data_IF_194641586403
#
_entry.id   IF_194641586403
#
_cell.length_a   1.000
_cell.length_b   1.000
_cell.length_c   1.000
_cell.angle_alpha   90.00
_cell.angle_beta   90.00
_cell.angle_gamma   90.00
#
_symmetry.space_group_name_H-M   'P 1'
#
loop_
_entity.id
_entity.type
_entity.pdbx_description
1 polymer ?
#
# COMPACT_ATOMS: atom_id res chain seq x y z
N UNK A 1 -13.74 16.72 10.90
CA UNK A 1 -13.52 17.23 12.14
C UNK A 1 -14.13 18.20 13.15
N UNK A 2 -14.03 19.67 12.43
CA UNK A 2 -14.88 20.39 13.15
C UNK A 2 -16.31 20.45 13.59
N UNK A 3 -16.90 19.65 13.03
CA UNK A 3 -18.66 19.77 12.84
C UNK A 3 -19.18 20.96 11.79
N UNK A 4 -20.43 20.58 11.88
CA UNK A 4 -21.46 21.87 11.00
C UNK A 4 -22.77 22.27 11.88
N UNK A 5 -23.33 23.27 11.22
CA UNK A 5 -24.83 23.75 11.40
C UNK A 5 -25.67 23.39 10.55
N UNK A 6 -26.80 23.21 10.95
CA UNK A 6 -27.68 23.11 9.55
C UNK A 6 -27.95 24.58 8.58
N UNK A 7 -27.73 24.37 7.22
CA UNK A 7 -27.89 25.61 6.64
C UNK A 7 -26.20 25.40 6.41
N UNK A 8 -25.64 25.06 6.75
CA UNK A 8 -23.64 25.67 6.93
C UNK A 8 -23.43 25.62 5.29
N UNK A 9 -24.25 24.63 4.38
CA UNK A 9 -23.73 23.91 3.12
C UNK A 9 -24.83 23.55 2.21
N UNK A 10 -24.76 23.55 1.32
CA UNK A 10 -25.96 22.49 0.19
C UNK A 10 -25.53 21.53 0.39
N UNK A 11 -27.16 20.77 1.35
CA UNK A 11 -27.38 19.17 1.70
C UNK A 11 -27.06 19.18 3.74
N UNK A 12 -26.76 20.69 4.06
CA UNK A 12 -26.32 20.87 5.45
C UNK A 12 -27.87 20.26 5.90
N UNK A 13 -28.68 19.13 6.16
CA UNK A 13 -30.15 19.32 6.44
C UNK A 13 -29.94 18.97 8.25
N UNK A 14 -29.35 19.09 8.62
CA UNK A 14 -28.93 18.04 9.91
C UNK A 14 -27.74 19.14 10.45
N UNK A 15 -28.04 19.30 12.29
CA UNK A 15 -26.74 19.94 12.59
C UNK A 15 -25.94 18.35 12.87
N UNK A 16 -24.39 18.74 12.56
CA UNK A 16 -23.70 17.44 13.26
C UNK A 16 -22.20 17.81 13.48
N UNK A 17 -22.03 16.99 15.12
CA UNK A 17 -20.79 16.90 15.99
C UNK A 17 -19.50 16.54 15.67
N UNK A 18 -18.72 17.59 15.43
CA UNK A 18 -17.42 17.45 15.34
C UNK A 18 -16.62 16.23 16.30
N UNK A 19 -15.21 16.20 15.36
CA UNK A 19 -14.47 14.93 16.06
C UNK A 19 -14.24 15.65 17.27
N UNK A 20 -13.80 16.86 17.00
CA UNK A 20 -13.33 17.57 18.32
C UNK A 20 -14.22 17.61 19.66
N UNK A 21 -15.62 17.80 19.18
CA UNK A 21 -16.52 17.86 20.37
C UNK A 21 -16.79 16.85 20.82
N UNK A 22 -16.58 15.78 19.78
CA UNK A 22 -16.72 13.98 20.25
C UNK A 22 -16.13 13.73 21.16
N UNK A 23 -15.07 14.23 20.71
CA UNK A 23 -13.60 14.00 21.40
C UNK A 23 -13.05 14.65 23.21
N UNK A 24 -14.31 15.33 22.94
CA UNK A 24 -14.13 16.27 24.87
C UNK A 24 -13.87 15.73 25.79
N UNK A 25 -13.19 16.06 26.87
CA UNK A 25 -12.68 15.43 28.13
C UNK A 25 -12.13 13.82 27.94
N UNK A 26 -11.40 13.80 26.32
CA UNK A 26 -10.45 12.27 25.80
C UNK A 26 -9.58 12.71 25.35
N UNK A 27 -8.88 11.95 24.18
CA UNK A 27 -8.22 12.07 23.09
C UNK A 27 -8.54 11.80 21.54
N UNK A 28 -7.45 12.50 20.82
CA UNK A 28 -7.97 12.45 19.49
C UNK A 28 -6.99 12.10 19.00
N UNK A 29 -6.42 11.20 18.26
CA UNK A 29 -6.06 11.06 17.21
C UNK A 29 -6.24 11.31 16.19
N UNK A 30 -5.18 12.34 15.29
CA UNK A 30 -5.19 12.80 13.78
C UNK A 30 -4.10 12.09 13.03
N UNK A 31 -4.61 11.07 12.12
CA UNK A 31 -3.48 10.61 11.52
C UNK A 31 -3.09 11.96 10.38
N UNK A 32 -2.05 11.26 9.84
CA UNK A 32 -1.70 11.54 8.32
C UNK A 32 -1.51 13.23 8.35
N UNK A 33 -0.95 13.72 9.33
CA UNK A 33 -1.52 15.40 9.74
C UNK A 33 -0.65 15.85 8.44
N UNK A 34 0.25 15.80 7.89
CA UNK A 34 1.35 16.39 6.86
C UNK A 34 0.44 16.30 5.41
N UNK A 35 -1.04 15.41 5.35
CA UNK A 35 -1.67 15.75 3.86
C UNK A 35 -2.59 16.81 4.39
N UNK A 36 -2.84 17.65 5.40
CA UNK A 36 -3.86 18.34 6.02
C UNK A 36 -3.75 19.65 5.25
N UNK A 37 -4.76 19.88 4.56
CA UNK A 37 -4.94 21.14 3.61
C UNK A 37 -4.32 22.30 4.97
N UNK A 38 -4.08 23.37 4.15
CA UNK A 38 -3.38 24.76 4.73
C UNK A 38 -4.52 25.43 5.46
N UNK A 39 -5.62 25.88 4.73
CA UNK A 39 -7.02 26.52 5.71
C UNK A 39 -7.65 24.92 7.00
N UNK A 40 -7.37 24.03 7.34
CA UNK A 40 -7.37 23.06 8.03
C UNK A 40 -6.46 23.49 9.35
N UNK A 41 -5.09 23.01 8.55
CA UNK A 41 -3.74 23.63 9.69
C UNK A 41 -4.11 24.96 10.52
N UNK A 42 -4.77 26.12 10.32
CA UNK A 42 -4.97 27.16 10.83
C UNK A 42 -6.44 27.14 11.36
N UNK A 43 -7.42 25.83 11.20
CA UNK A 43 -8.05 26.06 12.08
C UNK A 43 -7.40 25.17 13.14
N UNK A 44 -6.84 23.96 13.39
CA UNK A 44 -6.29 23.24 13.80
C UNK A 44 -5.91 23.98 14.93
N UNK A 45 -4.53 25.06 14.59
CA UNK A 45 -3.84 25.67 15.53
C UNK A 45 -4.49 26.19 16.06
N UNK A 46 -6.06 26.88 16.42
CA UNK A 46 -6.54 27.55 16.91
C UNK A 46 -7.43 26.79 17.97
N UNK A 47 -7.67 25.41 17.16
CA UNK A 47 -8.14 24.58 18.51
C UNK A 47 -7.23 24.30 19.36
N UNK A 48 -6.36 23.89 19.16
CA UNK A 48 -5.21 23.49 19.98
C UNK A 48 -4.58 24.44 21.11
N UNK A 49 -4.42 26.02 20.55
CA UNK A 49 -4.34 27.31 21.26
C UNK A 49 -5.02 27.74 22.47
N UNK A 50 -6.20 27.93 21.58
CA UNK A 50 -7.46 28.83 22.29
C UNK A 50 -8.04 28.04 23.04
N UNK A 51 -7.83 26.24 23.05
CA UNK A 51 -8.90 25.53 23.35
C UNK A 51 -10.64 25.62 23.27
N UNK A 52 -11.11 26.21 22.02
CA UNK A 52 -12.15 26.12 21.40
C UNK A 52 -12.17 26.20 19.71
N UNK A 53 -13.25 25.63 19.57
CA UNK A 53 -13.17 25.06 18.03
C UNK A 53 -14.68 25.86 17.72
N UNK A 54 -14.58 26.25 15.86
CA UNK A 54 -16.01 26.80 15.46
C UNK A 54 -16.28 25.70 14.71
N UNK A 55 -17.80 25.21 14.41
CA UNK A 55 -18.54 24.66 13.60
C UNK A 55 -18.81 25.66 12.36
N UNK A 56 -18.66 25.20 11.61
CA UNK A 56 -18.86 25.24 9.86
C UNK A 56 -20.75 26.23 9.95
N UNK A 57 -20.69 26.86 10.01
CA UNK A 57 -21.64 27.88 9.75
C UNK A 57 -22.39 28.59 11.06
N UNK A 58 -21.46 27.84 12.37
CA UNK A 58 -21.70 28.43 13.16
C UNK A 58 -20.95 29.57 13.75
N UNK A 59 -21.44 30.51 14.61
CA UNK A 59 -22.00 31.58 15.10
C UNK A 59 -21.03 31.68 16.54
N UNK A 60 -21.30 30.37 17.26
CA UNK A 60 -20.26 30.64 18.76
C UNK A 60 -19.44 29.32 19.00
N UNK A 61 -18.72 29.44 19.47
CA UNK A 61 -17.03 28.81 19.94
C UNK A 61 -17.83 27.87 20.44
N UNK A 62 -17.04 26.71 20.95
CA UNK A 62 -17.49 25.15 21.49
C UNK A 62 -16.18 24.93 22.12
N UNK A 63 -15.92 25.28 23.38
CA UNK A 63 -14.65 25.27 24.39
C UNK A 63 -14.42 23.74 24.45
N UNK A 64 -13.31 22.73 24.29
CA UNK A 64 -13.19 22.01 23.89
C UNK A 64 -11.48 21.23 24.62
N UNK A 65 -11.65 20.37 25.92
CA UNK A 65 -10.54 20.13 26.20
C UNK A 65 -10.06 18.50 26.07
N UNK A 66 -8.67 18.34 25.20
CA UNK A 66 -8.49 17.37 24.58
C UNK A 66 -7.10 17.01 24.38
N UNK A 67 -6.54 15.95 24.70
CA UNK A 67 -5.26 15.24 24.05
C UNK A 67 -5.00 14.95 23.28
N UNK A 68 -4.25 15.63 22.36
CA UNK A 68 -4.18 15.52 20.81
C UNK A 68 -2.76 14.48 20.28
N UNK A 69 -2.85 13.58 19.73
CA UNK A 69 -1.75 12.09 19.28
C UNK A 69 -1.75 13.28 17.81
N UNK A 70 -0.67 13.29 17.23
CA UNK A 70 -0.44 13.35 15.55
C UNK A 70 0.40 12.32 14.93
N UNK A 71 0.31 11.68 13.69
CA UNK A 71 1.01 10.76 13.31
C UNK A 71 1.73 12.04 11.90
N UNK A 72 2.43 11.06 11.47
CA UNK A 72 2.89 11.83 9.91
C UNK A 72 3.74 10.78 9.69
N UNK A 73 3.20 10.66 8.03
CA UNK A 73 3.97 9.70 6.89
C UNK A 73 5.40 10.71 6.46
N UNK A 74 5.54 11.92 6.53
CA UNK A 74 6.69 12.80 6.13
C UNK A 74 7.32 13.23 7.05
N UNK A 75 8.71 13.30 7.32
CA UNK A 75 9.36 14.95 7.79
C UNK A 75 8.53 16.03 8.00
N UNK A 76 7.73 16.66 8.91
CA UNK A 76 7.23 17.89 9.17
C UNK A 76 7.73 19.20 9.08
N UNK A 77 9.69 19.26 9.02
CA UNK A 77 10.62 20.03 8.93
C UNK A 77 10.78 20.26 7.44
N UNK A 78 10.54 19.26 6.60
CA UNK A 78 10.90 19.37 5.32
C UNK A 78 9.87 19.99 4.66
N UNK A 79 8.45 19.49 5.16
CA UNK A 79 6.59 20.29 4.65
C UNK A 79 6.86 21.33 4.75
N UNK A 80 7.63 22.32 6.17
CA UNK A 80 7.40 23.27 6.23
C UNK A 80 8.32 24.42 5.79
N UNK A 81 9.41 23.94 5.58
CA UNK A 81 10.00 24.22 4.58
C UNK A 81 9.95 24.16 2.68
N UNK A 82 8.99 23.58 2.78
CA UNK A 82 7.84 23.38 1.47
C UNK A 82 6.89 24.31 1.34
N UNK A 83 6.43 24.84 2.39
CA UNK A 83 5.92 25.61 2.62
C UNK A 83 4.05 25.36 2.64
N UNK A 84 4.15 23.51 2.96
CA UNK A 84 2.88 22.31 2.73
C UNK A 84 2.79 22.59 4.15
N UNK A 85 3.27 22.91 5.17
CA UNK A 85 2.87 22.87 6.30
C UNK A 85 3.10 24.21 7.23
N UNK A 86 2.45 24.19 8.05
CA UNK A 86 2.69 25.68 9.04
C UNK A 86 3.82 25.25 10.53
N UNK A 87 4.86 26.44 10.38
CA UNK A 87 5.57 26.24 11.27
C UNK A 87 4.68 26.61 12.54
N UNK A 88 4.31 27.43 12.31
CA UNK A 88 3.26 27.48 13.95
C UNK A 88 2.46 26.63 14.59
N UNK A 89 2.03 25.81 13.51
CA UNK A 89 1.42 24.50 14.09
C UNK A 89 2.36 22.93 14.46
N UNK A 90 3.68 23.52 13.29
CA UNK A 90 4.59 22.60 14.15
C UNK A 90 5.12 22.28 15.52
N UNK A 91 5.38 23.71 16.19
CA UNK A 91 5.63 24.16 17.04
C UNK A 91 4.39 23.50 18.30
N UNK A 92 3.05 23.30 17.56
CA UNK A 92 2.50 23.31 19.31
C UNK A 92 1.98 21.86 18.77
N UNK A 93 2.60 21.39 18.14
CA UNK A 93 2.08 19.78 17.85
C UNK A 93 3.43 18.94 18.67
N UNK A 94 4.92 19.31 18.54
CA UNK A 94 6.10 18.56 18.34
C UNK A 94 6.62 19.01 20.08
N UNK A 95 5.68 18.90 20.85
CA UNK A 95 5.92 18.73 22.47
C UNK A 95 6.75 17.72 22.94
N UNK A 96 6.12 16.61 22.41
CA UNK A 96 6.86 15.22 22.38
C UNK A 96 6.75 14.27 21.06
N UNK A 97 7.95 14.29 20.65
CA UNK A 97 8.27 13.04 19.20
C UNK A 97 8.23 12.02 19.43
N UNK A 98 7.55 11.30 19.04
CA UNK A 98 8.17 9.41 18.90
C UNK A 98 8.70 8.94 17.43
N UNK A 99 9.65 8.92 17.29
CA UNK A 99 10.20 8.38 16.16
C UNK A 99 10.38 6.64 15.81
N UNK A 100 9.07 5.84 15.33
CA UNK A 100 9.20 4.94 15.22
C UNK A 100 10.29 4.42 14.46
N UNK A 101 10.72 3.56 14.45
CA UNK A 101 11.74 2.68 13.57
C UNK A 101 11.03 2.01 12.52
N UNK A 102 11.84 1.96 11.47
CA UNK A 102 11.16 1.06 10.21
C UNK A 102 11.46 -0.69 10.60
N UNK A 103 10.91 -1.40 10.08
CA UNK A 103 11.01 -2.76 9.95
C UNK A 103 12.36 -3.21 10.17
N UNK A 104 12.60 -2.68 9.00
CA UNK A 104 14.10 -3.28 9.07
C UNK A 104 15.00 -2.80 9.85
N UNK A 105 14.93 -1.92 11.01
CA UNK A 105 16.09 -1.65 11.84
C UNK A 105 15.49 -2.40 13.07
N UNK A 106 14.83 -3.05 12.96
CA UNK A 106 14.07 -4.04 14.20
C UNK A 106 13.63 -5.54 13.69
N UNK A 107 14.94 -6.44 13.30
CA UNK A 107 14.53 -7.76 12.83
C UNK A 107 14.40 -8.55 13.60
N UNK A 108 14.31 -8.49 15.15
CA UNK A 108 14.34 -9.39 15.82
C UNK A 108 12.43 -9.44 15.81
N UNK A 109 12.07 -8.42 15.59
CA UNK A 109 10.39 -8.30 15.46
C UNK A 109 9.91 -8.76 14.25
N UNK A 110 10.22 -9.23 13.43
CA UNK A 110 10.01 -9.94 11.96
C UNK A 110 9.77 -11.31 12.84
N UNK A 111 10.62 -12.03 13.04
CA UNK A 111 10.53 -13.22 13.88
C UNK A 111 8.84 -13.13 14.74
N UNK A 112 8.59 -12.50 15.20
CA UNK A 112 7.27 -12.60 16.25
C UNK A 112 6.08 -12.15 15.44
N UNK A 113 6.13 -11.29 14.89
CA UNK A 113 5.07 -10.79 14.37
C UNK A 113 4.87 -11.23 12.80
N UNK A 114 5.49 -12.00 12.45
CA UNK A 114 5.43 -13.24 11.08
C UNK A 114 4.66 -14.36 11.87
N UNK A 115 4.85 -14.85 13.26
CA UNK A 115 4.22 -15.85 13.83
C UNK A 115 3.21 -15.18 14.37
N UNK A 116 2.52 -14.00 14.44
CA UNK A 116 1.35 -13.78 14.61
C UNK A 116 0.13 -13.84 13.93
N UNK A 117 0.66 -13.11 12.35
CA UNK A 117 0.36 -13.09 11.45
C UNK A 117 -0.41 -14.50 10.96
N UNK A 118 0.37 -15.17 10.93
CA UNK A 118 0.41 -16.45 10.51
C UNK A 118 -0.72 -17.50 11.47
N UNK A 119 -0.76 -17.21 12.86
CA UNK A 119 -1.87 -17.86 13.31
C UNK A 119 -2.83 -17.43 13.27
N UNK A 120 -3.00 -15.45 13.21
CA UNK A 120 -4.10 -14.89 13.03
C UNK A 120 -5.30 -15.17 11.41
N UNK A 121 -4.03 -15.37 10.77
CA UNK A 121 -4.76 -15.71 9.31
C UNK A 121 -5.04 -16.99 8.85
N UNK A 122 -4.68 -18.11 9.68
CA UNK A 122 -5.01 -19.34 9.71
C UNK A 122 -6.46 -19.38 10.41
N UNK A 123 -6.24 -18.87 11.61
CA UNK A 123 -7.72 -18.99 12.21
C UNK A 123 -8.83 -18.07 11.50
N UNK A 124 -8.99 -16.82 10.97
CA UNK A 124 -9.43 -16.50 10.00
C UNK A 124 -9.69 -17.13 8.91
N UNK A 125 -8.99 -17.61 8.05
CA UNK A 125 -9.30 -18.22 6.90
C UNK A 125 -9.92 -20.31 7.30
N UNK A 126 -10.02 -20.49 8.12
CA UNK A 126 -10.18 -21.77 8.93
C UNK A 126 -9.46 -22.57 8.59
N UNK A 127 -8.19 -22.39 8.62
CA UNK A 127 -7.12 -23.43 7.83
C UNK A 127 -6.38 -23.67 9.46
N UNK A 128 -5.56 -24.72 9.74
CA UNK A 128 -4.68 -25.21 10.52
C UNK A 128 -3.07 -24.28 10.63
N UNK A 129 -2.91 -24.04 11.69
CA UNK A 129 -2.00 -22.78 12.13
C UNK A 129 -0.79 -23.53 11.23
N UNK A 130 -0.09 -23.01 10.30
CA UNK A 130 1.20 -23.56 9.62
C UNK A 130 2.47 -22.71 9.84
N UNK A 131 3.30 -23.68 10.53
CA UNK A 131 4.51 -23.04 11.12
C UNK A 131 5.38 -22.69 9.54
N UNK A 132 6.32 -21.26 10.34
CA UNK A 132 7.37 -20.96 9.21
C UNK A 132 8.15 -21.89 9.15
N UNK A 133 8.91 -21.99 8.17
CA UNK A 133 10.53 -22.77 7.58
C UNK A 133 11.44 -22.05 8.19
N UNK A 134 12.75 -22.29 8.94
CA UNK A 134 13.83 -21.34 9.27
C UNK A 134 14.48 -20.51 7.77
N UNK A 135 14.19 -21.25 6.81
CA UNK A 135 14.21 -20.80 5.41
C UNK A 135 13.63 -19.57 5.30
N UNK A 136 12.44 -20.35 5.19
CA UNK A 136 10.96 -19.07 4.88
C UNK A 136 11.24 -17.97 5.91
N UNK A 137 12.18 -18.00 7.08
CA UNK A 137 11.93 -16.50 8.32
C UNK A 137 13.34 -16.13 7.52
N UNK A 138 14.84 -16.64 7.10
CA UNK A 138 15.45 -15.95 6.63
C UNK A 138 15.41 -15.65 5.35
N UNK A 139 14.59 -15.66 4.46
CA UNK A 139 13.82 -14.46 3.65
C UNK A 139 13.21 -13.62 4.14
N UNK A 140 12.04 -13.76 5.02
CA UNK A 140 12.08 -12.62 6.14
C UNK A 140 12.77 -11.58 6.49
N UNK A 141 13.43 -12.33 7.01
CA UNK A 141 14.74 -11.49 8.31
C UNK A 141 15.94 -10.75 7.19
N UNK A 142 15.50 -11.08 6.03
CA UNK A 142 17.28 -10.18 4.72
C UNK A 142 15.97 -9.11 4.23
N UNK A 143 14.75 -9.00 3.86
CA UNK A 143 14.06 -8.65 2.68
C UNK A 143 13.76 -6.75 3.34
N UNK A 144 14.04 -6.04 3.11
CA UNK A 144 14.30 -4.80 3.47
C UNK A 144 12.38 -3.84 3.38
N UNK A 145 11.69 -4.37 3.59
CA UNK A 145 10.46 -4.46 3.94
C UNK A 145 10.37 -2.79 3.69
N UNK A 146 9.82 -2.38 2.60
CA UNK A 146 9.43 -0.73 2.39
C UNK A 146 8.35 -0.26 2.25
N UNK A 147 7.21 -1.38 2.67
CA UNK A 147 5.68 -0.92 3.11
C UNK A 147 5.99 -1.46 4.58
N UNK A 148 6.71 -2.11 5.53
CA UNK A 148 6.92 -1.94 7.19
C UNK A 148 6.32 -3.00 7.31
N UNK A 149 4.93 -3.32 8.36
CA UNK A 149 4.74 -4.11 9.01
C UNK A 149 3.16 -4.62 7.93
N UNK A 150 2.42 -3.76 7.53
CA UNK A 150 2.00 -3.91 6.34
C UNK A 150 1.67 -4.69 5.38
N UNK A 151 3.45 -4.27 4.57
CA UNK A 151 3.48 -5.54 3.72
C UNK A 151 4.03 -6.93 4.35
N UNK A 152 4.59 -6.92 5.16
CA UNK A 152 4.62 -8.43 6.21
C UNK A 152 3.56 -9.11 6.60
N UNK A 153 2.93 -7.92 6.97
CA UNK A 153 1.29 -8.88 7.57
C UNK A 153 0.51 -9.00 5.81
N UNK A 154 0.58 -8.40 4.87
CA UNK A 154 0.18 -9.03 3.42
C UNK A 154 0.57 -10.12 3.24
N UNK A 155 2.22 -10.05 3.39
CA UNK A 155 2.75 -11.22 2.58
C UNK A 155 2.68 -12.86 3.42
N UNK A 156 2.46 -12.63 4.92
CA UNK A 156 2.29 -13.30 5.80
C UNK A 156 0.81 -14.35 5.27
N UNK A 157 0.01 -13.28 5.07
CA UNK A 157 -1.32 -13.82 4.75
C UNK A 157 -1.36 -14.09 3.43
N UNK A 158 -0.61 -13.86 2.48
CA UNK A 158 -0.79 -14.64 1.11
C UNK A 158 -0.06 -15.74 0.95
N UNK A 159 0.88 -15.77 1.68
CA UNK A 159 1.33 -17.04 2.05
C UNK A 159 0.90 -18.21 2.57
N UNK A 160 -0.25 -18.13 3.48
CA UNK A 160 -0.94 -19.23 3.76
C UNK A 160 -2.49 -18.98 2.63
N UNK A 161 -2.85 -18.69 2.13
CA UNK A 161 -3.49 -18.32 0.68
C UNK A 161 -3.08 -19.09 -0.48
N UNK A 162 -1.59 -19.06 -0.57
CA UNK A 162 -0.57 -20.02 -1.51
C UNK A 162 0.13 -21.17 -0.86
N UNK A 163 0.17 -21.54 0.02
CA UNK A 163 0.39 -22.58 0.79
C UNK A 163 -0.17 -24.44 0.13
N UNK A 164 0.70 -25.06 -0.40
CA UNK A 164 0.22 -26.02 -0.53
C UNK A 164 0.82 -26.84 0.31
N UNK A 165 0.06 -27.61 1.30
CA UNK A 165 0.54 -28.35 2.98
C UNK A 165 0.30 -27.50 4.09
N UNK A 166 1.31 -28.15 5.09
CA UNK A 166 1.32 -27.82 6.27
C UNK A 166 1.74 -26.89 7.16
N UNK A 167 2.81 -25.95 5.63
CA UNK A 167 4.37 -25.53 6.62
C UNK A 167 4.49 -24.17 5.29
N UNK A 168 4.24 -23.14 5.78
CA UNK A 168 4.78 -22.53 4.95
C UNK A 168 6.23 -22.35 4.81
N UNK A 169 6.79 -22.98 3.31
CA UNK A 169 8.02 -23.24 2.76
C UNK A 169 8.32 -21.79 2.05
N UNK A 170 10.08 -21.09 1.60
CA UNK A 170 10.31 -20.03 0.77
C UNK A 170 9.77 -19.71 0.05
N UNK A 171 8.79 -20.97 -0.89
CA UNK A 171 8.21 -20.70 -2.12
C UNK A 171 6.97 -19.53 -2.16
N UNK A 172 6.19 -19.73 -0.76
CA UNK A 172 4.79 -19.34 -0.17
C UNK A 172 5.24 -17.66 -0.06
N UNK A 173 6.74 -17.52 0.18
CA UNK A 173 7.22 -15.77 0.64
C UNK A 173 7.24 -15.10 -0.74
N UNK A 174 6.49 -14.68 -1.15
CA UNK A 174 6.29 -13.78 -2.68
C UNK A 174 6.10 -12.45 -2.15
N UNK A 175 6.72 -11.40 -2.84
CA UNK A 175 6.75 -9.99 -3.03
C UNK A 175 5.30 -9.29 -3.56
N UNK A 176 4.94 -8.15 -3.07
CA UNK A 176 3.40 -8.00 -3.57
C UNK A 176 3.14 -7.93 -4.98
N UNK A 177 4.59 -8.29 -5.89
CA UNK A 177 4.80 -8.89 -7.38
C UNK A 177 4.36 -9.98 -7.96
N UNK A 178 4.66 -10.45 -7.08
CA UNK A 178 4.12 -11.48 -7.05
C UNK A 178 6.05 -12.71 -7.50
N UNK A 179 6.95 -11.63 -7.14
CA UNK A 179 8.75 -12.44 -6.81
C UNK A 179 9.27 -12.77 -6.27
N UNK A 180 10.00 -13.70 -5.76
CA UNK A 180 10.57 -14.24 -4.85
C UNK A 180 11.51 -12.99 -4.51
N UNK A 181 11.34 -13.21 -3.08
CA UNK A 181 12.87 -12.50 -2.47
C UNK A 181 14.07 -13.08 -2.86
N UNK A 182 15.07 -11.84 -3.08
CA UNK A 182 16.18 -12.36 -3.38
C UNK A 182 16.84 -12.75 -2.23
N UNK A 183 17.73 -14.03 -3.10
CA UNK A 183 18.61 -14.65 -1.89
C UNK A 183 20.00 -13.99 -1.84
N UNK A 184 20.20 -13.19 -1.02
CA UNK A 184 21.45 -12.60 -0.80
C UNK A 184 22.12 -13.27 0.00
N UNK A 185 22.72 -14.43 -0.43
CA UNK A 185 23.95 -15.65 0.10
C UNK A 185 24.85 -15.41 -1.20
N UNK A 186 25.84 -14.53 -1.43
CA UNK A 186 26.92 -14.62 -1.79
C UNK A 186 27.27 -12.80 -2.36
N UNK A 187 28.30 -12.32 -1.50
CA UNK A 187 28.85 -11.01 -2.07
C UNK A 187 30.07 -11.87 -3.21
N UNK A 188 29.73 -12.30 -3.83
CA UNK A 188 30.61 -11.84 -5.26
C UNK A 188 30.20 -11.94 -6.48
N UNK A 189 30.42 -10.64 -7.34
CA UNK A 189 30.09 -10.37 -8.75
C UNK A 189 29.60 -11.24 -10.00
N UNK A 190 28.44 -11.76 -9.97
CA UNK A 190 27.99 -12.00 -10.94
C UNK A 190 26.15 -11.25 -11.13
N UNK A 191 26.27 -10.15 -11.55
CA UNK A 191 24.78 -9.79 -12.00
C UNK A 191 24.77 -10.73 -13.44
N UNK A 192 23.98 -11.48 -13.17
CA UNK A 192 23.22 -12.24 -14.49
C UNK A 192 22.26 -12.83 -14.38
N UNK A 193 21.33 -12.07 -14.39
CA UNK A 193 19.93 -12.96 -14.64
C UNK A 193 18.72 -12.53 -14.86
N UNK A 194 18.36 -10.71 -14.48
CA UNK A 194 17.21 -10.26 -14.45
C UNK A 194 17.42 -8.67 -14.60
N UNK A 195 18.42 -8.49 -15.04
CA UNK A 195 18.48 -7.01 -15.70
C UNK A 195 19.58 -7.15 -16.85
N UNK A 196 18.55 -7.40 -18.05
CA UNK A 196 18.70 -6.84 -19.56
C UNK A 196 17.62 -6.45 -19.98
N UNK A 197 17.70 -5.37 -20.35
CA UNK A 197 17.94 -4.76 -21.13
C UNK A 197 17.63 -2.65 -21.28
N UNK A 198 17.31 -2.17 -20.46
CA UNK A 198 16.76 -0.18 -20.92
C UNK A 198 18.18 -0.30 -22.40
N UNK A 199 18.84 -1.42 -22.48
CA UNK A 199 20.07 -0.59 -23.34
C UNK A 199 19.58 -1.82 -24.56
N UNK A 200 18.54 -2.52 -24.61
CA UNK A 200 18.01 -3.44 -25.93
C UNK A 200 17.10 -3.14 -26.73
N UNK A 201 16.29 -1.96 -25.66
CA UNK A 201 14.98 -0.84 -26.47
C UNK A 201 15.20 -0.01 -27.38
N UNK A 202 16.83 0.15 -27.39
CA UNK A 202 17.74 1.24 -28.04
C UNK A 202 17.59 0.72 -29.50
N UNK A 203 16.87 0.83 -30.61
CA UNK A 203 16.82 0.79 -31.93
C UNK A 203 15.70 -0.14 -32.63
N UNK A 204 14.42 -1.04 -31.34
CA UNK A 204 13.84 -1.39 -31.68
C UNK A 204 12.37 -0.48 -32.22
N UNK A 205 11.48 -0.98 -32.80
CA UNK A 205 10.24 -0.15 -33.06
C UNK A 205 9.46 0.27 -31.61
N UNK A 206 9.41 1.25 -31.64
CA UNK A 206 8.27 0.86 -30.28
C UNK A 206 6.74 0.22 -30.41
N UNK A 207 6.32 0.07 -31.72
CA UNK A 207 4.91 -0.81 -32.15
C UNK A 207 5.15 -2.55 -31.47
N UNK A 208 6.88 -2.66 -31.70
CA UNK A 208 7.20 -4.09 -31.34
C UNK A 208 7.40 -4.54 -30.02
N UNK A 209 8.23 -3.19 -29.20
CA UNK A 209 8.13 -3.21 -28.33
C UNK A 209 6.66 -3.06 -27.11
N UNK A 210 6.11 -2.46 -27.46
CA UNK A 210 4.62 -2.58 -26.95
C UNK A 210 3.93 -3.80 -26.83
N UNK A 211 4.37 -4.37 -28.16
CA UNK A 211 3.83 -5.72 -28.99
C UNK A 211 4.23 -7.07 -27.93
N UNK A 212 5.22 -6.61 -27.49
CA UNK A 212 5.81 -7.84 -27.14
C UNK A 212 5.68 -8.13 -24.88
N UNK A 213 5.42 -6.49 -24.70
CA UNK A 213 5.13 -6.37 -23.90
C UNK A 213 3.63 -7.03 -23.02
N UNK A 214 2.57 -6.65 -24.05
CA UNK A 214 1.37 -6.88 -23.97
C UNK A 214 1.23 -8.65 -24.00
N UNK A 215 1.49 -9.07 -24.81
CA UNK A 215 1.85 -10.57 -25.12
C UNK A 215 2.21 -11.41 -24.05
N UNK A 216 3.22 -10.57 -23.40
CA UNK A 216 4.15 -11.22 -22.39
C UNK A 216 3.15 -10.84 -20.82
N UNK A 217 2.57 -9.98 -20.99
CA UNK A 217 1.94 -9.64 -19.72
C UNK A 217 0.16 -10.55 -19.96
N UNK A 218 -0.09 -11.03 -21.19
CA UNK A 218 -1.01 -11.77 -21.29
C UNK A 218 -0.86 -13.27 -20.90
N UNK A 219 0.54 -13.79 -21.14
CA UNK A 219 0.61 -14.80 -20.92
C UNK A 219 0.53 -15.05 -19.12
N UNK A 220 1.47 -14.47 -18.71
CA UNK A 220 2.00 -14.19 -17.13
C UNK A 220 0.33 -13.98 -16.11
N UNK A 221 -0.98 -13.42 -17.11
CA UNK A 221 -2.11 -13.73 -16.92
C UNK A 221 -3.31 -14.62 -17.22
N UNK A 222 -2.56 -15.64 -17.53
CA UNK A 222 -3.35 -16.63 -18.25
C UNK A 222 -4.41 -16.54 -19.57
N UNK A 223 -3.97 -15.62 -20.35
CA UNK A 223 -5.02 -15.05 -21.05
C UNK A 223 -6.27 -13.79 -20.63
N UNK A 224 -6.22 -13.87 -19.13
CA UNK A 224 -7.35 -12.95 -18.04
C UNK A 224 -6.77 -11.60 -18.99
N UNK A 225 -7.37 -10.83 -19.78
CA UNK A 225 -7.17 -9.40 -20.66
C UNK A 225 -7.93 -8.31 -19.88
N UNK A 226 -8.73 -8.69 -18.52
CA UNK A 226 -9.08 -7.71 -17.59
C UNK A 226 -8.16 -7.26 -16.74
N UNK A 227 -7.21 -8.58 -16.67
CA UNK A 227 -6.26 -8.53 -15.05
C UNK A 227 -4.82 -7.84 -16.13
N UNK A 228 -4.65 -7.95 -17.02
CA UNK A 228 -3.34 -7.67 -18.06
C UNK A 228 -3.54 -6.38 -18.28
N UNK A 229 -4.75 -6.08 -18.62
CA UNK A 229 -4.95 -4.33 -18.69
C UNK A 229 -4.62 -3.33 -17.53
N UNK A 230 -4.84 -4.13 -16.76
CA UNK A 230 -4.79 -3.15 -15.14
C UNK A 230 -3.53 -3.86 -14.76
N UNK A 231 -2.54 -4.18 -15.07
CA UNK A 231 -1.37 -4.78 -14.79
C UNK A 231 -0.14 -3.52 -16.00
N UNK A 232 -0.70 -3.59 -17.31
CA UNK A 232 -0.48 -2.51 -18.47
C UNK A 232 -0.82 -1.44 -17.91
N UNK A 233 -1.67 -0.64 -16.84
CA UNK A 233 -2.21 0.62 -16.84
C UNK A 233 -2.67 1.18 -18.06
N UNK A 234 -3.66 0.43 -19.29
CA UNK A 234 -4.04 0.71 -20.07
C UNK A 234 -5.81 0.12 -19.89
N UNK A 235 -6.65 0.53 -21.02
CA UNK A 235 -8.20 0.80 -20.68
C UNK A 235 -7.93 -0.69 -21.77
N UNK A 236 -9.27 -1.78 -21.07
CA UNK A 236 -9.34 -2.71 -21.52
C UNK A 236 -10.04 -2.79 -23.20
N UNK A 237 -10.42 -1.46 -23.26
CA UNK A 237 -10.71 -1.40 -24.62
C UNK A 237 -9.46 -1.05 -25.42
N UNK A 238 -8.44 -0.56 -25.12
CA UNK A 238 -7.31 0.09 -26.21
C UNK A 238 -7.01 -1.73 -25.86
N UNK A 239 -6.77 -2.47 -25.06
CA UNK A 239 -6.06 -3.83 -24.75
C UNK A 239 -6.61 -5.05 -25.80
N UNK A 240 -8.23 -4.81 -26.16
CA UNK A 240 -8.66 -5.14 -26.55
C UNK A 240 -8.33 -5.06 -28.19
N UNK A 241 -8.51 -3.69 -28.57
CA UNK A 241 -8.60 -3.29 -30.37
C UNK A 241 -7.14 -3.52 -30.52
N UNK A 242 -5.87 -3.29 -29.86
CA UNK A 242 -4.47 -3.94 -29.95
C UNK A 242 -4.49 -5.13 -30.53
N UNK A 243 -5.12 -6.09 -29.76
CA UNK A 243 -5.03 -7.36 -29.89
C UNK A 243 -5.78 -8.04 -31.35
N UNK A 244 -6.74 -7.47 -31.15
CA UNK A 244 -7.64 -7.72 -32.77
C UNK A 244 -6.77 -7.16 -33.92
N UNK A 245 -6.22 -5.91 -33.66
CA UNK A 245 -4.73 -5.87 -34.68
C UNK A 245 -3.93 -7.25 -34.78
N UNK A 246 -3.03 -7.07 -33.82
CA UNK A 246 -2.12 -8.62 -34.08
C UNK A 246 -2.73 -9.66 -34.33
N UNK A 247 -3.87 -10.24 -33.75
CA UNK A 247 -4.58 -11.45 -34.66
C UNK A 247 -5.12 -10.94 -35.94
N UNK A 248 -5.27 -10.17 -36.70
CA UNK A 248 -5.24 -9.53 -38.18
C UNK A 248 -3.51 -9.61 -38.57
N UNK A 249 -2.96 -9.24 -38.13
CA UNK A 249 -1.49 -9.48 -38.83
C UNK A 249 -1.20 -11.23 -38.31
N UNK A 250 -1.91 -11.90 -38.17
CA UNK A 250 -1.57 -13.44 -38.16
C UNK A 250 -0.75 -13.34 -36.89
N UNK A 251 -0.52 -12.72 -35.44
CA UNK A 251 -0.05 -13.18 -34.60
C UNK A 251 -0.60 -14.20 -33.45
N UNK A 252 -0.25 -15.16 -32.92
CA UNK A 252 -0.95 -15.97 -31.81
C UNK A 252 -1.07 -15.26 -30.82
N UNK A 253 -2.15 -14.95 -30.65
CA UNK A 253 -2.74 -14.55 -28.79
C UNK A 253 -3.66 -15.82 -28.17
N UNK A 254 -2.99 -15.44 -27.12
CA UNK A 254 -3.23 -16.31 -25.80
C UNK A 254 -4.83 -15.99 -25.30
N UNK A 255 -5.14 -17.23 -25.73
CA UNK A 255 -6.97 -17.31 -25.59
C UNK A 255 -7.24 -17.65 -24.00
N UNK A 256 -8.08 -16.62 -23.54
CA UNK A 256 -8.86 -17.17 -22.39
C UNK A 256 -9.42 -18.09 -21.79
N UNK A 257 -9.30 -19.80 -21.48
CA UNK A 257 -9.56 -20.83 -20.78
C UNK A 257 -10.09 -21.76 -21.59
N UNK A 258 -8.99 -21.64 -22.81
CA UNK A 258 -9.29 -22.75 -23.64
C UNK A 258 -7.84 -23.55 -24.15
N UNK A 259 -6.80 -24.32 -22.93
CA UNK A 259 -6.34 -25.36 -23.69
C UNK A 259 -5.61 -26.16 -22.62
N UNK A 260 -5.91 -25.82 -21.30
CA UNK A 260 -5.77 -27.05 -20.10
C UNK A 260 -6.36 -28.15 -20.22
N UNK A 261 -7.39 -28.25 -21.19
CA UNK A 261 -8.05 -29.61 -21.49
C UNK A 261 -7.30 -30.72 -22.25
N UNK A 262 -6.40 -29.98 -23.07
CA UNK A 262 -5.98 -30.48 -24.22
C UNK A 262 -4.62 -31.42 -24.13
N UNK A 263 -3.63 -31.43 -23.13
CA UNK A 263 -2.51 -31.83 -22.78
C UNK A 263 -2.49 -32.86 -21.21
N UNK A 264 -3.88 -33.02 -21.32
CA UNK A 264 -4.04 -34.06 -20.49
C UNK A 264 -4.86 -35.42 -20.96
N UNK A 265 -4.66 -35.76 -21.99
CA UNK A 265 -4.76 -36.92 -22.66
C UNK A 265 -3.98 -37.68 -23.69
N UNK A 266 -2.68 -37.46 -23.80
CA UNK A 266 -1.62 -37.90 -24.66
C UNK A 266 -0.51 -38.44 -23.40
#
# INVERSE_FOLDING_TARGET
LFGHEKGAFTGAVARRIGKFEEANGGTLLLDEISEMDVQLQAKLLRAIQEKIIDRVGGSKPVPVDIRIIATSNRDLAEAVAEKSFREDLLFRLNVVTLKIPPLRARSLDIEVLSQHFAKKYSEANGVANRPITEEAMGKLKINPWRGNVRELENTIHRAILLCQGDVIGPDAILMPDGTAIPDNANGDSHATGYASNGASLVGRKVAEVEQDLILNTLDHCLGNRTHAANILGISIRTLRNKLKLYSGDGIAVPLAGADHRAALRA
#
